data_IF_142274928403
#
_entry.id   IF_142274928403
#
_cell.length_a   1.000
_cell.length_b   1.000
_cell.length_c   1.000
_cell.angle_alpha   90.00
_cell.angle_beta   90.00
_cell.angle_gamma   90.00
#
_symmetry.space_group_name_H-M   'P 1'
#
loop_
_entity.id
_entity.type
_entity.pdbx_description
1 polymer ?
#
# COMPACT_ATOMS: atom_id res chain seq x y z
N UNK A 1 59.42 12.11 -0.07
CA UNK A 1 57.98 11.67 0.31
C UNK A 1 57.15 12.78 0.95
N UNK A 2 56.47 13.13 1.02
CA UNK A 2 55.67 14.46 1.40
C UNK A 2 54.52 12.83 1.87
N UNK A 3 54.41 12.90 3.54
CA UNK A 3 53.60 12.25 4.63
C UNK A 3 52.57 13.29 4.48
N UNK A 4 51.65 12.96 4.14
CA UNK A 4 49.81 13.89 4.12
C UNK A 4 49.41 12.86 5.25
N UNK A 5 49.32 14.19 5.99
CA UNK A 5 49.14 13.75 7.94
C UNK A 5 47.12 13.87 7.18
N UNK A 6 46.91 13.07 7.38
CA UNK A 6 45.06 12.76 7.64
C UNK A 6 44.70 13.59 8.78
N UNK A 7 44.19 14.40 8.92
CA UNK A 7 43.28 15.04 10.10
C UNK A 7 42.14 14.54 10.23
N UNK A 8 41.50 13.81 11.69
CA UNK A 8 40.17 13.56 11.83
C UNK A 8 39.79 14.46 12.61
N UNK A 9 38.65 15.34 11.94
CA UNK A 9 38.25 16.30 13.10
C UNK A 9 36.57 15.94 13.61
N UNK A 10 36.38 15.84 14.41
CA UNK A 10 35.03 15.15 15.18
C UNK A 10 34.11 15.97 15.34
N UNK A 11 33.13 16.05 14.24
CA UNK A 11 32.50 17.48 14.40
C UNK A 11 30.93 16.78 15.31
N UNK A 12 30.59 17.03 15.99
CA UNK A 12 29.20 16.56 16.47
C UNK A 12 28.60 17.58 16.06
N UNK A 13 27.75 17.29 14.75
CA UNK A 13 26.61 18.33 14.60
C UNK A 13 25.13 17.91 14.99
N UNK A 14 24.51 18.32 15.51
CA UNK A 14 22.58 18.12 15.71
C UNK A 14 22.29 18.83 14.45
N UNK A 15 21.92 17.92 13.44
CA UNK A 15 21.00 18.36 12.43
C UNK A 15 19.44 17.65 12.89
N UNK A 16 18.70 18.57 13.35
CA UNK A 16 17.33 18.42 12.62
C UNK A 16 16.86 19.14 11.88
N UNK A 17 16.04 18.38 10.74
CA UNK A 17 15.37 18.75 9.31
C UNK A 17 14.26 18.47 9.36
N UNK A 18 13.28 19.18 8.77
CA UNK A 18 11.70 19.18 9.07
C UNK A 18 11.32 17.50 8.73
N UNK A 19 11.94 16.83 7.74
CA UNK A 19 12.37 15.15 7.55
C UNK A 19 12.03 14.54 8.86
N UNK A 20 13.42 15.18 9.93
CA UNK A 20 13.51 14.57 10.72
C UNK A 20 12.09 14.55 11.87
N UNK A 21 11.68 15.90 11.95
CA UNK A 21 10.38 15.95 12.78
C UNK A 21 9.47 15.68 12.17
N UNK A 22 8.86 15.46 10.68
CA UNK A 22 8.01 15.05 9.99
C UNK A 22 8.07 13.43 10.82
N UNK A 23 9.15 12.52 10.60
CA UNK A 23 8.80 11.38 10.68
C UNK A 23 9.26 10.97 12.24
N UNK A 24 9.52 11.66 13.51
CA UNK A 24 9.40 11.51 14.54
C UNK A 24 7.89 11.75 15.19
N UNK A 25 7.24 12.79 14.50
CA UNK A 25 5.82 12.60 14.63
C UNK A 25 4.74 11.61 14.35
N UNK A 26 5.42 11.43 13.51
CA UNK A 26 4.27 9.67 12.76
C UNK A 26 4.88 8.59 13.01
N UNK A 27 6.10 7.80 13.55
CA UNK A 27 6.49 7.16 13.56
C UNK A 27 5.83 6.02 15.04
N UNK A 28 5.80 6.58 15.51
CA UNK A 28 5.07 5.31 16.61
C UNK A 28 3.20 5.10 16.14
N UNK A 29 2.58 5.68 15.21
CA UNK A 29 1.27 5.10 14.43
C UNK A 29 2.05 4.28 12.86
N UNK A 30 3.38 4.25 12.50
CA UNK A 30 3.45 3.32 11.44
C UNK A 30 3.82 1.58 12.06
N UNK A 31 3.13 1.05 11.32
CA UNK A 31 2.94 -0.46 11.92
C UNK A 31 3.74 -1.60 10.78
N UNK A 32 4.18 -2.54 11.35
CA UNK A 32 4.49 -4.07 10.33
C UNK A 32 3.23 -4.33 10.26
N UNK A 33 2.99 -4.90 9.06
CA UNK A 33 1.24 -6.25 8.81
C UNK A 33 1.82 -7.60 8.39
N UNK A 34 1.66 -8.11 9.12
CA UNK A 34 2.04 -9.85 8.90
C UNK A 34 1.40 -10.47 8.66
N UNK A 35 0.88 -11.23 7.30
CA UNK A 35 0.18 -11.60 6.29
C UNK A 35 0.45 -13.32 7.16
N UNK A 36 -0.85 -13.95 7.59
CA UNK A 36 -0.23 -15.97 7.85
C UNK A 36 -0.90 -16.58 7.43
N UNK A 37 -0.84 -17.97 7.16
CA UNK A 37 -1.30 -18.69 6.30
C UNK A 37 -1.59 -20.09 7.31
N UNK A 38 -2.03 -20.91 7.62
CA UNK A 38 -2.14 -22.11 7.43
C UNK A 38 -1.26 -22.98 6.91
N UNK A 39 -0.60 -23.55 7.87
CA UNK A 39 -0.02 -24.67 7.11
C UNK A 39 -0.76 -26.01 6.49
N UNK A 40 -1.27 -25.83 5.52
CA UNK A 40 -1.70 -27.18 4.59
C UNK A 40 -1.14 -29.04 4.62
N UNK A 41 0.04 -28.56 4.82
CA UNK A 41 1.30 -29.56 4.53
C UNK A 41 0.61 -30.17 5.89
N UNK A 42 0.07 -30.51 7.13
CA UNK A 42 0.18 -30.96 8.39
C UNK A 42 -1.64 -31.53 8.00
N UNK A 43 -2.35 -31.09 6.83
CA UNK A 43 -3.88 -31.44 6.96
C UNK A 43 -3.28 -33.11 6.72
N UNK A 44 -2.47 -33.59 5.97
CA UNK A 44 -1.89 -34.72 5.36
C UNK A 44 -1.41 -35.85 5.96
N UNK A 45 -0.68 -35.22 7.14
CA UNK A 45 0.02 -36.26 8.66
C UNK A 45 -1.26 -36.65 9.41
N UNK A 46 -1.94 -35.67 9.82
CA UNK A 46 -3.14 -35.93 10.53
C UNK A 46 -4.04 -37.39 10.54
N UNK A 47 -4.56 -37.12 9.17
CA UNK A 47 -5.14 -38.58 8.76
C UNK A 47 -4.53 -39.47 8.79
N UNK A 48 -2.79 -39.98 9.05
CA UNK A 48 -2.14 -41.32 9.48
C UNK A 48 -1.82 -41.47 11.31
N UNK A 49 -2.84 -40.22 12.09
CA UNK A 49 -2.66 -40.43 13.10
C UNK A 49 -1.57 -39.85 13.93
N UNK A 50 -0.66 -38.81 13.65
CA UNK A 50 -0.10 -38.07 14.23
C UNK A 50 -0.59 -36.85 15.01
N UNK A 51 -0.64 -37.11 16.53
CA UNK A 51 -0.42 -35.85 17.14
C UNK A 51 0.51 -34.86 16.74
N UNK A 52 -0.38 -33.76 16.04
CA UNK A 52 0.27 -32.12 15.91
C UNK A 52 -0.37 -31.36 16.78
N UNK A 53 0.37 -30.42 17.34
CA UNK A 53 -0.20 -29.45 18.11
C UNK A 53 -0.84 -28.63 17.04
N UNK A 54 -1.96 -27.67 17.21
CA UNK A 54 -3.29 -27.24 17.23
C UNK A 54 -2.30 -25.91 16.14
N UNK A 55 -2.84 -26.14 14.98
CA UNK A 55 -2.46 -24.16 14.32
C UNK A 55 -1.36 -23.61 14.22
N UNK A 56 -0.12 -24.38 13.50
CA UNK A 56 0.98 -23.63 12.98
C UNK A 56 0.72 -22.68 11.99
N UNK A 57 0.89 -21.55 11.88
CA UNK A 57 0.72 -20.13 11.05
C UNK A 57 2.09 -20.12 10.57
N UNK A 58 2.01 -19.91 9.20
CA UNK A 58 3.40 -19.50 8.52
C UNK A 58 3.23 -18.33 8.12
N UNK A 59 4.35 -17.24 8.35
CA UNK A 59 4.43 -16.48 7.72
C UNK A 59 4.32 -16.11 6.43
N UNK A 60 3.39 -15.60 5.91
CA UNK A 60 3.04 -15.74 3.77
C UNK A 60 3.71 -14.49 3.51
N UNK A 61 3.88 -13.38 3.83
CA UNK A 61 4.09 -12.28 3.54
C UNK A 61 4.28 -10.74 4.62
N UNK A 62 4.56 -9.67 4.44
CA UNK A 62 4.71 -8.21 5.29
C UNK A 62 4.86 -7.16 4.43
N UNK A 63 4.07 -6.40 5.06
CA UNK A 63 3.96 -5.13 4.70
C UNK A 63 4.27 -4.14 5.73
N UNK A 64 3.75 -2.86 5.65
CA UNK A 64 3.72 -1.78 6.33
C UNK A 64 2.12 -1.20 6.45
N UNK A 65 1.98 -0.75 7.43
CA UNK A 65 0.39 0.41 7.28
C UNK A 65 0.91 1.33 8.38
N UNK A 66 -0.27 2.17 8.72
CA UNK A 66 -0.55 3.39 9.26
C UNK A 66 -1.97 2.86 10.66
N UNK A 67 -1.68 3.61 11.68
CA UNK A 67 -3.12 3.84 12.76
C UNK A 67 -3.26 5.49 11.91
N UNK A 68 -4.59 5.60 11.31
CA UNK A 68 -5.51 6.72 11.34
C UNK A 68 -6.59 7.38 11.81
N UNK A 69 -7.22 6.05 13.02
CA UNK A 69 -8.38 6.93 13.79
C UNK A 69 -8.25 5.67 15.12
N UNK A 70 -8.20 6.56 16.33
CA UNK A 70 -8.26 5.75 17.60
C UNK A 70 -9.80 6.10 17.64
N UNK A 71 -10.64 5.18 17.89
CA UNK A 71 -12.25 5.37 18.61
C UNK A 71 -12.76 4.51 19.01
N UNK A 72 -13.55 5.04 20.47
CA UNK A 72 -13.73 3.67 21.47
C UNK A 72 -12.51 2.79 21.72
N UNK A 73 -12.46 1.54 21.94
CA UNK A 73 -11.87 0.50 21.85
C UNK A 73 -10.95 -0.33 21.10
N UNK A 74 -11.34 0.79 19.78
CA UNK A 74 -10.41 0.08 18.95
C UNK A 74 -9.72 0.91 17.76
N UNK A 75 -8.41 0.52 17.58
CA UNK A 75 -7.38 1.61 16.18
C UNK A 75 -7.41 0.90 14.94
N UNK A 76 -7.49 1.37 14.14
CA UNK A 76 -8.06 1.49 12.61
C UNK A 76 -6.71 2.22 11.88
N UNK A 77 -6.51 0.86 10.88
CA UNK A 77 -5.22 0.90 10.19
C UNK A 77 -5.42 0.84 8.74
N UNK A 78 -4.96 1.77 8.22
CA UNK A 78 -4.94 1.48 6.36
C UNK A 78 -3.61 0.59 6.23
N UNK A 79 -3.46 -0.46 4.91
CA UNK A 79 -2.47 -1.06 4.49
C UNK A 79 -2.91 -1.22 2.92
N UNK A 80 -2.11 -1.76 2.14
CA UNK A 80 -2.25 -2.41 0.79
C UNK A 80 -3.07 -3.45 0.78
N UNK A 81 -4.43 -3.65 0.46
CA UNK A 81 -4.77 -5.37 0.00
C UNK A 81 -4.00 -6.42 -0.14
N UNK A 82 -2.71 -6.37 -1.40
CA UNK A 82 -1.96 -7.06 -1.94
C UNK A 82 -1.14 -7.79 -0.63
N UNK A 83 -1.15 -7.26 0.85
CA UNK A 83 -0.42 -7.14 2.21
C UNK A 83 -1.20 -8.04 3.01
N UNK A 84 -2.88 -8.05 2.93
CA UNK A 84 -3.00 -9.08 3.93
C UNK A 84 -4.19 -10.13 2.69
N UNK A 85 -4.11 -10.07 1.70
CA UNK A 85 -4.27 -11.31 0.44
C UNK A 85 -4.28 -12.32 0.78
N UNK A 86 -5.15 -13.36 0.87
CA UNK A 86 -5.40 -15.00 1.14
C UNK A 86 -5.00 -15.09 2.53
N UNK A 87 -4.91 -14.11 3.53
CA UNK A 87 -4.18 -14.49 4.81
C UNK A 87 -5.43 -15.42 5.34
N UNK A 88 -4.93 -16.33 6.57
CA UNK A 88 -5.78 -16.73 7.59
C UNK A 88 -5.97 -15.76 8.56
N UNK A 89 -4.98 -15.38 8.93
CA UNK A 89 -4.73 -14.40 10.08
C UNK A 89 -4.21 -13.12 9.57
N UNK A 90 -3.91 -11.64 10.40
CA UNK A 90 -3.21 -10.90 10.21
C UNK A 90 -2.74 -10.46 11.64
N UNK A 91 -1.67 -9.89 11.68
CA UNK A 91 -0.81 -9.86 13.09
C UNK A 91 -0.24 -8.20 12.67
N UNK A 92 -0.66 -7.19 13.48
CA UNK A 92 0.23 -6.25 13.30
C UNK A 92 1.58 -6.31 14.63
N UNK A 93 2.70 -5.98 13.94
CA UNK A 93 4.17 -5.70 14.84
C UNK A 93 4.11 -3.96 15.10
N UNK A 94 4.23 -3.62 16.11
CA UNK A 94 4.23 -2.32 16.87
C UNK A 94 5.75 -1.79 16.79
N UNK A 95 5.83 -0.77 17.06
CA UNK A 95 7.07 -0.16 16.79
C UNK A 95 8.32 -0.40 18.22
N UNK A 96 7.61 -1.17 19.33
CA UNK A 96 8.18 -1.35 20.62
C UNK A 96 8.99 -3.01 20.61
N UNK A 97 7.85 -3.93 19.68
CA UNK A 97 8.16 -4.72 18.99
C UNK A 97 7.04 -6.40 19.73
N UNK A 98 5.94 -5.36 20.68
CA UNK A 98 4.47 -5.58 20.58
C UNK A 98 4.40 -6.21 19.07
N UNK A 99 3.45 -7.67 19.70
CA UNK A 99 2.74 -7.86 18.78
C UNK A 99 0.93 -8.98 18.59
N UNK A 100 -0.09 -8.28 18.04
CA UNK A 100 -1.00 -7.57 18.37
C UNK A 100 -1.46 -8.65 16.65
N UNK A 101 -3.14 -9.40 17.86
CA UNK A 101 -3.70 -9.90 16.27
C UNK A 101 -4.23 -9.12 15.99
N UNK A 102 -4.60 -8.83 14.49
CA UNK A 102 -5.49 -8.01 13.97
C UNK A 102 -6.94 -8.04 13.42
N UNK A 103 -7.92 -7.66 13.21
CA UNK A 103 -9.42 -7.80 12.72
C UNK A 103 -9.01 -7.30 10.86
N UNK A 104 -9.76 -7.95 9.81
CA UNK A 104 -9.70 -7.22 8.70
C UNK A 104 -11.08 -6.91 8.68
N UNK A 105 -11.32 -5.64 8.52
CA UNK A 105 -12.64 -4.64 8.47
C UNK A 105 -12.84 -4.92 7.04
N UNK A 106 -12.19 -4.99 5.99
CA UNK A 106 -12.41 -5.10 4.56
C UNK A 106 -11.23 -4.64 3.82
N UNK A 107 -11.21 -4.77 2.51
CA UNK A 107 -10.85 -4.99 1.49
C UNK A 107 -10.55 -4.54 0.14
N UNK A 108 -10.50 -3.82 -1.05
CA UNK A 108 -10.52 -3.96 -2.24
C UNK A 108 -9.44 -4.02 -2.66
N UNK A 109 -9.81 -5.02 -3.66
CA UNK A 109 -8.14 -5.31 -5.41
C UNK A 109 -8.25 -4.08 -6.17
N UNK A 110 -9.58 -3.48 -6.51
CA UNK A 110 -9.45 -2.68 -7.24
C UNK A 110 -8.56 -1.33 -6.82
N UNK A 111 -8.69 -0.86 -5.61
CA UNK A 111 -7.48 0.24 -5.27
C UNK A 111 -6.41 -0.67 -4.17
N UNK A 112 -6.21 -1.52 -4.39
CA UNK A 112 -4.99 -1.95 -3.71
C UNK A 112 -5.10 -1.31 -2.19
N UNK A 113 -6.34 -1.14 -1.45
CA UNK A 113 -6.51 -0.70 -0.26
C UNK A 113 -7.10 -2.11 0.70
N UNK A 114 -6.96 -1.76 1.98
CA UNK A 114 -6.94 -2.55 3.18
C UNK A 114 -7.62 -1.77 4.52
N UNK A 115 -8.67 -2.12 5.12
CA UNK A 115 -8.64 -1.32 6.36
C UNK A 115 -8.32 -2.64 7.79
N UNK A 116 -7.65 -2.69 9.01
CA UNK A 116 -7.53 -3.21 9.80
C UNK A 116 -8.00 -2.28 11.19
N UNK A 117 -8.07 -3.14 12.00
CA UNK A 117 -8.12 -2.34 13.45
C UNK A 117 -7.38 -4.04 14.47
N UNK A 118 -7.22 -3.23 15.64
CA UNK A 118 -6.41 -3.63 16.73
C UNK A 118 -7.39 -3.44 17.71
N UNK A 119 -7.16 -3.74 19.13
CA UNK A 119 -7.57 -3.20 20.47
C UNK A 119 -6.37 -1.98 20.95
N UNK A 120 -7.32 -0.50 21.10
CA UNK A 120 -6.99 0.35 21.39
C UNK A 120 -6.00 1.08 22.28
N UNK A 121 -6.13 0.18 23.19
CA UNK A 121 -5.04 -0.20 24.59
C UNK A 121 -3.25 -0.29 23.84
N UNK A 122 -3.47 -0.47 22.88
CA UNK A 122 -1.75 -1.04 22.13
C UNK A 122 -1.14 0.03 21.49
N UNK A 123 -1.92 1.28 21.04
CA UNK A 123 -1.55 2.62 20.17
C UNK A 123 -2.00 4.06 20.60
N UNK A 124 -1.36 4.80 20.88
CA UNK A 124 -1.62 6.33 21.24
C UNK A 124 -1.75 7.11 19.99
N UNK A 125 -1.12 6.75 18.87
CA UNK A 125 -0.98 7.99 17.86
C UNK A 125 -1.67 7.27 16.57
N UNK A 126 -2.31 8.41 16.06
CA UNK A 126 -2.98 8.47 15.08
C UNK A 126 -2.45 9.10 14.03
N UNK A 127 -2.41 8.69 12.82
CA UNK A 127 -1.44 9.68 11.51
C UNK A 127 -3.04 10.68 10.93
N UNK A 128 -2.24 12.33 10.59
CA UNK A 128 -3.32 12.91 10.04
C UNK A 128 -3.47 12.77 8.47
N UNK A 129 -4.53 12.62 7.79
CA UNK A 129 -4.44 13.07 6.40
C UNK A 129 -4.06 14.32 6.41
N UNK A 130 -3.26 14.73 4.94
CA UNK A 130 -3.06 15.61 4.18
C UNK A 130 -4.38 15.95 2.99
N UNK A 131 -4.11 17.21 2.58
CA UNK A 131 -4.86 17.00 1.09
C UNK A 131 -3.98 16.50 -0.03
N UNK A 132 -4.20 15.89 -0.47
CA UNK A 132 -3.57 15.61 -2.21
C UNK A 132 -3.86 16.68 -3.31
N UNK A 133 -5.07 17.04 -3.27
CA UNK A 133 -5.54 17.85 -4.41
C UNK A 133 -4.54 18.86 -4.25
N UNK A 134 -4.16 19.37 -3.33
CA UNK A 134 -3.19 20.63 -2.98
C UNK A 134 -1.69 20.36 -3.16
N UNK A 135 -1.48 19.34 -3.62
CA UNK A 135 -0.09 18.93 -3.78
C UNK A 135 0.51 19.89 -5.28
N UNK A 136 1.89 20.08 -4.42
CA UNK A 136 3.08 20.63 -6.18
C UNK A 136 3.88 19.65 -6.13
N UNK A 137 4.56 19.38 -7.55
CA UNK A 137 5.74 18.79 -7.67
C UNK A 137 6.72 19.46 -7.01
N UNK A 138 7.81 18.98 -7.10
CA UNK A 138 8.47 19.49 -6.24
C UNK A 138 8.74 19.90 -4.43
N UNK A 139 7.38 19.74 -3.71
CA UNK A 139 7.25 19.24 -2.61
C UNK A 139 8.04 18.49 -2.11
N UNK A 140 9.16 18.01 -0.52
CA UNK A 140 9.57 17.19 0.18
C UNK A 140 8.12 16.24 0.03
N UNK A 141 8.55 14.71 0.07
CA UNK A 141 7.90 13.73 0.09
C UNK A 141 8.63 12.39 0.84
N UNK A 142 7.88 11.94 2.03
CA UNK A 142 8.73 10.53 2.89
C UNK A 142 7.89 9.58 2.74
N UNK A 143 8.11 8.50 2.20
CA UNK A 143 8.41 6.91 2.65
C UNK A 143 8.06 6.62 3.53
N UNK A 144 7.60 6.02 4.40
CA UNK A 144 8.15 5.41 5.71
C UNK A 144 7.17 3.85 5.86
N UNK A 145 7.73 3.08 6.52
CA UNK A 145 7.09 1.73 6.51
C UNK A 145 8.21 1.16 7.77
N UNK A 146 7.41 0.43 8.18
CA UNK A 146 8.01 -0.97 8.74
C UNK A 146 8.28 -2.43 8.61
N UNK A 147 9.18 -2.55 7.99
CA UNK A 147 9.67 -3.81 7.31
C UNK A 147 10.13 -4.63 8.99
N UNK A 148 9.33 -5.88 8.61
CA UNK A 148 9.71 -7.11 9.62
C UNK A 148 10.69 -6.47 11.02
N UNK A 149 10.10 -6.46 12.02
CA UNK A 149 10.68 -6.39 13.45
C UNK A 149 11.68 -5.32 13.73
N UNK A 150 12.10 -5.47 14.92
CA UNK A 150 12.94 -4.37 15.78
C UNK A 150 14.20 -3.64 15.02
N UNK A 151 14.59 -4.81 14.20
CA UNK A 151 15.65 -4.67 13.51
C UNK A 151 15.91 -3.64 12.29
N UNK A 152 14.38 -3.85 11.85
CA UNK A 152 14.20 -2.72 10.48
C UNK A 152 13.34 -1.69 10.93
N UNK A 153 12.83 -1.68 12.22
CA UNK A 153 11.31 -0.70 12.37
C UNK A 153 11.86 0.68 11.89
N UNK A 154 10.99 1.42 11.22
CA UNK A 154 10.84 2.80 10.68
C UNK A 154 11.87 2.57 9.49
N UNK A 155 11.85 2.26 8.72
CA UNK A 155 12.65 2.49 7.16
C UNK A 155 12.18 3.59 6.58
N UNK A 156 12.76 4.59 6.12
CA UNK A 156 12.43 5.78 6.13
C UNK A 156 13.04 6.41 4.56
N UNK A 157 12.17 6.61 3.76
CA UNK A 157 13.02 7.04 2.48
C UNK A 157 12.69 8.50 2.08
N UNK A 158 12.95 9.41 1.45
CA UNK A 158 12.65 10.17 1.02
C UNK A 158 12.85 10.93 -0.14
N UNK A 159 12.48 11.59 -0.88
CA UNK A 159 12.74 12.45 -2.11
C UNK A 159 11.95 13.53 -2.14
N UNK A 160 10.55 13.62 -3.78
CA UNK A 160 9.63 14.89 -4.21
C UNK A 160 8.42 14.40 -4.43
N UNK A 161 6.94 14.98 -4.44
CA UNK A 161 6.65 14.86 -5.39
C UNK A 161 7.01 14.81 -6.96
N UNK A 162 7.08 14.12 -7.77
CA UNK A 162 7.53 13.85 -9.02
C UNK A 162 6.61 14.82 -9.62
N UNK A 163 4.85 13.92 -9.52
CA UNK A 163 3.93 13.93 -10.25
C UNK A 163 2.43 14.00 -9.82
N UNK A 164 1.41 14.31 -9.90
CA UNK A 164 0.42 14.68 -9.79
C UNK A 164 -0.72 14.14 -10.52
N UNK A 165 -1.87 13.43 -9.88
CA UNK A 165 -2.69 13.34 -11.27
C UNK A 165 -2.04 11.96 -12.19
N UNK A 166 -1.41 11.25 -12.01
CA UNK A 166 -0.83 10.03 -12.73
C UNK A 166 -1.58 9.09 -13.09
N UNK A 167 -2.30 8.36 -14.26
CA UNK A 167 -3.06 7.44 -14.57
C UNK A 167 -1.79 6.53 -15.06
N UNK A 168 -1.81 5.38 -13.54
CA UNK A 168 -1.47 4.21 -14.12
C UNK A 168 -2.20 2.85 -13.93
N UNK A 169 -1.36 1.92 -14.85
CA UNK A 169 -2.43 0.84 -15.23
C UNK A 169 -2.07 0.12 -13.94
N UNK A 170 -3.08 -0.72 -13.52
CA UNK A 170 -3.43 -1.97 -12.68
C UNK A 170 -3.55 -3.26 -13.19
N UNK A 171 -2.96 -4.31 -13.37
CA UNK A 171 -3.40 -5.72 -13.19
C UNK A 171 -3.48 -6.41 -11.55
N UNK A 172 -4.86 -5.99 -11.78
CA UNK A 172 -5.31 -6.75 -10.51
C UNK A 172 -5.10 -8.11 -10.45
N UNK A 173 -4.90 -9.31 -11.15
CA UNK A 173 -5.51 -10.34 -11.12
C UNK A 173 -4.04 -10.95 -11.75
N UNK A 174 -3.08 -10.63 -11.25
CA UNK A 174 -1.99 -10.81 -11.89
C UNK A 174 -1.23 -11.56 -13.20
N UNK A 175 -2.09 -11.40 -14.16
CA UNK A 175 -2.40 -12.26 -15.57
C UNK A 175 -0.94 -11.62 -16.30
N UNK A 176 -1.05 -10.42 -15.97
CA UNK A 176 0.36 -9.50 -16.51
C UNK A 176 -0.33 -8.86 -17.66
N UNK A 177 -1.57 -8.53 -17.88
CA UNK A 177 -2.81 -7.22 -18.41
C UNK A 177 -3.10 -6.33 -17.25
N UNK A 178 -2.97 -5.11 -18.01
CA UNK A 178 -3.64 -4.02 -16.96
C UNK A 178 -5.20 -4.64 -17.45
N UNK A 179 -6.07 -4.23 -16.16
CA UNK A 179 -7.24 -4.75 -16.24
C UNK A 179 -8.62 -3.17 -15.46
N UNK A 180 -7.69 -2.67 -15.22
CA UNK A 180 -8.04 -1.10 -14.47
C UNK A 180 -7.06 -0.26 -14.69
N UNK A 181 -7.12 1.54 -14.20
CA UNK A 181 -7.01 2.26 -14.18
C UNK A 181 -6.72 3.26 -13.00
N UNK A 182 -5.81 3.88 -11.87
CA UNK A 182 -5.52 4.27 -10.98
C UNK A 182 -5.36 5.65 -10.60
N UNK A 183 -5.72 6.92 -10.78
CA UNK A 183 -4.60 7.79 -10.35
C UNK A 183 -3.77 7.78 -9.35
N UNK A 184 -2.93 8.20 -9.75
CA UNK A 184 -2.01 7.95 -8.29
C UNK A 184 -0.35 9.55 -8.37
N UNK A 185 -0.23 9.52 -7.48
CA UNK A 185 0.69 10.34 -6.80
C UNK A 185 2.22 9.75 -7.43
N UNK A 186 3.36 10.42 -7.92
CA UNK A 186 4.50 10.04 -8.92
C UNK A 186 5.77 10.37 -7.57
N UNK A 187 6.10 10.22 -7.01
CA UNK A 187 7.72 10.34 -6.30
C UNK A 187 8.94 9.24 -6.64
N UNK A 188 10.32 9.95 -6.28
CA UNK A 188 11.37 9.28 -6.43
C UNK A 188 12.01 9.24 -5.18
N UNK A 189 11.20 9.30 -4.26
CA UNK A 189 11.11 8.38 -2.67
C UNK A 189 11.19 6.80 -3.22
N UNK A 190 11.83 6.70 -2.65
CA UNK A 190 12.15 4.92 -3.13
C UNK A 190 10.88 4.37 -2.46
N UNK A 191 10.02 3.28 -3.00
CA UNK A 191 8.85 2.13 -2.91
C UNK A 191 9.23 1.20 -2.93
N UNK A 192 9.46 0.22 -2.10
CA UNK A 192 9.95 -1.31 -1.77
C UNK A 192 8.75 -1.65 -0.98
N UNK A 193 9.55 -3.63 -0.93
CA UNK A 193 8.43 -4.27 -0.05
C UNK A 193 7.94 -3.89 1.76
N UNK A 194 9.15 -2.97 1.96
CA UNK A 194 9.56 -2.12 3.15
C UNK A 194 8.01 -1.28 4.33
N UNK A 195 8.15 -0.61 2.35
CA UNK A 195 7.40 0.51 2.84
C UNK A 195 5.96 0.47 2.15
N UNK A 196 5.40 -0.53 1.44
CA UNK A 196 4.69 -0.76 0.99
C UNK A 196 3.09 -1.16 1.64
N UNK A 197 1.86 -0.41 1.66
CA UNK A 197 0.89 0.19 2.78
C UNK A 197 1.03 0.92 3.45
N UNK A 198 2.26 1.48 3.88
CA UNK A 198 2.91 2.52 4.78
C UNK A 198 2.42 4.08 4.18
N UNK A 199 2.88 4.96 4.81
CA UNK A 199 2.06 6.20 4.54
C UNK A 199 3.54 6.96 3.87
N UNK A 200 3.06 8.17 2.85
CA UNK A 200 3.77 8.91 2.06
C UNK A 200 3.41 10.11 3.33
N UNK A 201 4.24 10.42 3.78
CA UNK A 201 3.85 11.70 4.03
C UNK A 201 4.46 12.95 3.73
N UNK A 202 3.94 14.17 4.12
CA UNK A 202 4.92 15.57 3.56
C UNK A 202 5.35 16.08 5.38
N UNK A 203 6.38 17.16 4.61
CA UNK A 203 6.84 17.93 6.29
C UNK A 203 6.13 17.96 7.27
N UNK A 204 5.24 18.41 7.09
CA UNK A 204 4.30 18.33 8.27
C UNK A 204 3.41 17.03 8.91
N UNK A 205 4.09 15.95 8.64
CA UNK A 205 3.45 14.53 9.27
C UNK A 205 2.04 14.44 8.36
N UNK A 206 1.71 14.98 7.58
CA UNK A 206 0.42 14.72 6.96
C UNK A 206 0.59 13.44 6.09
N UNK A 207 -0.57 12.75 5.90
CA UNK A 207 -0.12 11.41 4.92
C UNK A 207 -1.58 12.13 3.64
N UNK A 208 -0.22 12.19 2.69
CA UNK A 208 -0.62 12.64 1.49
C UNK A 208 -1.07 11.19 0.62
N UNK A 209 -0.42 10.01 1.20
CA UNK A 209 -0.79 9.29 -0.21
C UNK A 209 -0.73 7.82 0.97
N UNK A 210 -0.99 6.60 0.17
CA UNK A 210 -0.26 5.88 0.86
C UNK A 210 0.49 4.11 0.07
N UNK A 211 1.83 4.46 0.24
CA UNK A 211 2.81 3.66 -0.88
C UNK A 211 2.21 2.41 -1.53
N UNK A 212 2.52 2.36 -2.81
CA UNK A 212 2.18 1.01 -3.23
C UNK A 212 2.70 0.09 -4.45
N UNK A 213 3.38 -0.38 -4.23
CA UNK A 213 4.34 -1.68 -4.83
C UNK A 213 3.50 -2.12 -6.37
N UNK A 214 2.13 -2.62 -5.96
CA UNK A 214 1.29 -3.21 -7.34
C UNK A 214 1.42 -2.31 -8.26
N UNK A 215 1.16 -0.61 -8.04
CA UNK A 215 1.10 0.36 -8.91
C UNK A 215 2.80 1.14 -9.38
N UNK A 216 3.69 0.53 -8.31
CA UNK A 216 5.23 0.92 -8.47
C UNK A 216 5.34 0.29 -9.77
N UNK A 217 6.01 0.72 -10.76
CA UNK A 217 6.89 0.08 -11.66
C UNK A 217 8.17 -0.48 -11.25
N UNK A 218 8.55 -1.68 -11.32
CA UNK A 218 9.98 -2.21 -10.92
C UNK A 218 10.69 -2.16 -12.07
N UNK A 219 10.38 -1.47 -13.04
CA UNK A 219 11.56 -1.67 -14.33
C UNK A 219 11.99 -0.15 -14.53
N UNK A 220 11.24 0.60 -13.89
CA UNK A 220 12.30 2.14 -13.64
C UNK A 220 12.40 2.43 -12.69
N UNK A 221 13.39 2.95 -12.31
CA UNK A 221 14.17 3.11 -11.33
C UNK A 221 14.33 4.90 -10.73
N UNK A 222 13.46 5.56 -9.52
CA UNK A 222 12.75 6.57 -9.48
C UNK A 222 11.81 7.09 -9.76
N UNK A 223 11.15 5.81 -9.94
CA UNK A 223 9.72 6.13 -10.08
C UNK A 223 8.32 4.93 -8.93
N UNK A 224 8.40 5.79 -7.90
CA UNK A 224 7.69 5.25 -7.03
C UNK A 224 6.34 6.09 -6.65
N UNK A 225 4.93 5.05 -6.63
CA UNK A 225 3.83 5.46 -6.79
C UNK A 225 2.92 5.74 -4.96
N UNK A 226 1.90 6.21 -5.70
CA UNK A 226 1.15 6.20 -4.01
C UNK A 226 -0.61 6.94 -4.31
N UNK A 227 -1.30 6.17 -4.03
CA UNK A 227 -2.38 6.48 -3.65
C UNK A 227 -2.71 7.71 -3.35
N UNK A 228 -3.32 8.69 -3.71
CA UNK A 228 -3.55 10.25 -2.96
C UNK A 228 -4.73 10.32 -1.89
N UNK A 229 -4.18 10.58 -0.71
CA UNK A 229 -4.87 10.50 0.56
C UNK A 229 -6.26 10.79 0.50
N UNK A 230 -7.25 11.81 -0.90
CA UNK A 230 -8.46 12.10 -0.61
C UNK A 230 -9.37 11.41 -1.29
N UNK A 231 -8.10 10.29 -2.41
CA UNK A 231 -9.33 9.08 -2.55
C UNK A 231 -9.38 8.05 -1.61
N UNK A 232 -8.25 7.79 -1.17
CA UNK A 232 -8.00 6.51 -0.18
C UNK A 232 -9.02 6.93 0.60
N UNK A 233 -9.20 7.93 1.08
CA UNK A 233 -10.45 7.85 2.47
C UNK A 233 -11.82 7.87 2.09
N UNK A 234 -12.09 8.16 0.89
CA UNK A 234 -13.37 7.72 0.64
C UNK A 234 -13.40 6.26 0.40
N UNK A 235 -12.53 5.74 0.15
CA UNK A 235 -12.85 3.91 -0.24
C UNK A 235 -12.30 3.27 1.79
N UNK A 236 -11.69 4.23 2.36
CA UNK A 236 -11.31 3.53 3.93
C UNK A 236 -12.61 3.95 4.53
N UNK A 237 -13.25 5.03 4.11
CA UNK A 237 -14.51 4.91 4.69
C UNK A 237 -15.68 4.26 4.85
N UNK A 238 -15.30 3.81 3.31
CA UNK A 238 -16.18 2.09 2.62
C UNK A 238 -16.09 1.13 3.61
N UNK A 239 -14.67 0.69 3.67
CA UNK A 239 -14.53 -0.40 4.20
C UNK A 239 -14.37 -0.54 5.34
N UNK A 240 -14.36 0.56 6.19
CA UNK A 240 -14.53 0.58 7.42
C UNK A 240 -15.76 0.44 8.13
N UNK A 241 -16.86 0.66 7.34
CA UNK A 241 -18.10 0.57 7.38
C UNK A 241 -18.97 -0.18 7.06
N UNK A 242 -18.72 -0.64 5.60
CA UNK A 242 -19.76 -1.52 4.60
C UNK A 242 -18.76 -2.78 4.83
N UNK A 243 -17.66 -2.85 5.18
CA UNK A 243 -16.55 -4.32 4.36
C UNK A 243 -16.00 -4.06 2.92
N UNK A 244 -16.85 -3.31 2.34
CA UNK A 244 -16.61 -3.84 0.81
C UNK A 244 -16.56 -2.19 0.41
N UNK A 245 -16.05 -2.17 -0.89
CA UNK A 245 -16.71 -0.94 -1.99
C UNK A 245 -17.35 -1.25 -2.93
N UNK A 246 -18.31 -0.50 -2.86
CA UNK A 246 -20.10 -0.23 -3.88
C UNK A 246 -19.63 0.21 -4.96
N UNK A 247 -19.29 -0.30 -6.28
CA UNK A 247 -19.40 -0.02 -7.68
C UNK A 247 -20.44 -0.07 -8.28
N UNK A 248 -21.15 0.73 -9.03
CA UNK A 248 -22.01 0.28 -10.35
C UNK A 248 -21.66 -0.36 -11.18
N UNK A 249 -22.45 -1.32 -11.60
CA UNK A 249 -21.83 -2.55 -12.64
C UNK A 249 -23.51 -2.25 -13.88
N UNK A 250 -22.20 -2.01 -14.93
CA UNK A 250 -23.73 -1.43 -16.01
C UNK A 250 -24.20 -2.83 -16.71
N UNK A 251 -22.94 -4.68 -16.67
CA UNK A 251 -23.59 -5.90 -16.98
C UNK A 251 -23.00 -5.35 -18.33
N UNK A 252 -22.22 -5.05 -19.49
CA UNK A 252 -22.42 -4.64 -20.41
C UNK A 252 -20.75 -5.04 -20.84
N UNK A 253 -20.42 -6.00 -21.81
CA UNK A 253 -19.37 -6.52 -22.37
C UNK A 253 -18.86 -5.70 -23.50
N UNK A 254 -17.75 -4.73 -23.05
CA UNK A 254 -17.30 -4.22 -24.60
C UNK A 254 -16.42 -4.81 -25.81
N UNK A 255 -16.17 -4.49 -26.87
CA UNK A 255 -15.37 -4.93 -27.97
C UNK A 255 -14.74 -3.75 -29.11
N UNK A 256 -14.03 -3.72 -29.01
CA UNK A 256 -13.44 -2.65 -29.81
C UNK A 256 -13.50 -3.15 -31.37
N UNK A 257 -14.20 -2.45 -31.97
CA UNK A 257 -14.19 -2.42 -33.66
C UNK A 257 -13.76 -2.96 -34.32
N UNK A 258 -12.58 -2.10 -34.41
CA UNK A 258 -11.09 -2.40 -34.71
C UNK A 258 -10.94 -4.07 -34.95
N UNK A 259 -10.90 -4.87 -33.63
CA UNK A 259 -10.98 -6.20 -33.35
C UNK A 259 -12.10 -7.10 -34.12
N UNK A 260 -12.71 -6.37 -34.56
CA UNK A 260 -14.30 -7.20 -35.15
C UNK A 260 -14.12 -7.11 -36.64
N UNK A 261 -14.55 -8.50 -37.46
CA UNK A 261 -14.14 -8.80 -38.98
C UNK A 261 -15.18 -7.39 -40.08
N UNK A 262 -14.66 -7.61 -41.09
CA UNK A 262 -15.61 -6.17 -41.75
C UNK A 262 -17.22 -7.13 -42.08
N UNK A 263 -16.90 -8.56 -42.38
CA UNK A 263 -17.91 -9.37 -42.50
C UNK A 263 -18.95 -9.21 -41.37
N UNK A 264 -18.59 -9.47 -40.01
CA UNK A 264 -19.28 -9.58 -39.07
C UNK A 264 -20.18 -8.02 -38.46
N UNK A 265 -18.87 -6.85 -38.82
CA UNK A 265 -19.35 -5.64 -38.60
C UNK A 265 -20.88 -5.00 -39.80
N UNK A 266 -20.54 -5.65 -40.94
CA UNK A 266 -21.65 -5.66 -42.36
C UNK A 266 -22.96 -6.43 -41.56
N UNK A 267 -22.82 -7.82 -41.70
CA UNK A 267 -23.49 -8.86 -41.31
C UNK A 267 -24.52 -8.91 -40.05
N UNK A 268 -23.43 -9.09 -39.15
CA UNK A 268 -24.14 -9.18 -37.65
C UNK A 268 -24.42 -8.04 -37.29
N UNK A 269 -23.62 -6.90 -36.96
CA UNK A 269 -24.06 -5.57 -36.67
C UNK A 269 -24.87 -4.73 -37.21
N UNK A 270 -24.98 -4.90 -38.57
CA UNK A 270 -25.53 -3.92 -39.21
C UNK A 270 -24.96 -2.20 -39.52
N UNK A 271 -23.72 -3.08 -39.21
CA UNK A 271 -23.17 -1.17 -39.46
C UNK A 271 -22.54 -0.66 -41.25
N UNK A 272 -22.35 0.01 -40.95
CA UNK A 272 -22.16 0.91 -42.69
C UNK A 272 -20.28 0.45 -42.43
N UNK A 273 -20.33 0.11 -43.74
CA UNK A 273 -18.35 -0.14 -44.07
C UNK A 273 -17.47 1.20 -43.71
N UNK A 274 -18.24 2.29 -43.57
CA UNK A 274 -17.23 3.20 -43.22
C UNK A 274 -16.66 3.19 -41.68
N UNK A 275 -17.65 2.72 -41.13
CA UNK A 275 -17.65 2.59 -39.53
C UNK A 275 -16.60 1.30 -38.82
N UNK A 276 -15.08 1.83 -38.83
CA UNK A 276 -13.89 1.25 -38.58
C UNK A 276 -14.06 1.34 -37.26
N UNK A 277 -14.14 1.92 -36.53
CA UNK A 277 -13.60 2.54 -34.68
C UNK A 277 -14.88 2.96 -34.02
N UNK A 278 -14.92 2.38 -32.85
CA UNK A 278 -15.58 2.40 -31.78
C UNK A 278 -15.51 1.12 -30.82
N UNK A 279 -16.63 1.38 -29.99
CA UNK A 279 -16.70 0.48 -29.06
C UNK A 279 -17.82 -0.13 -29.18
#
# INVERSE_FOLDING_TARGET
GVSQEITVSNVEVNVTSGITEAVEKVNDGVVSIINLRRNDYQSWTSFYGGQTDEDEFLQAGTGSGAVYKIEDDRAYIFTNNHVVEGSDAVDVLLQDGTRVPAEVEGSDVWTDLAVLSIDAQYVDTALEFGNSDNLTVGEPAIAIGSPLGTEFASSVTSGIISGVGRTVPVDTNSDGQPDWEMTAIQTDAAINPGNSGGPLVNIAGQVVGINSMKISSATVEGMGFAIPSNDAINIINQLERDGEVTRPYLGITMIDLSLISGVQRSEDLNLPDDVKNGI
#
